data_IF_377691434666
#
_entry.id   IF_377691434666
#
_cell.length_a   1.000
_cell.length_b   1.000
_cell.length_c   1.000
_cell.angle_alpha   90.00
_cell.angle_beta   90.00
_cell.angle_gamma   90.00
#
_symmetry.space_group_name_H-M   'P 1'
#
loop_
_entity.id
_entity.type
_entity.pdbx_description
1 polymer ?
#
# COMPACT_ATOMS: atom_id res chain seq x y z
N UNK A 1 -26.80 -41.47 31.17
CA UNK A 1 -26.49 -40.10 30.90
C UNK A 1 -25.85 -40.13 29.77
N UNK A 2 -25.82 -40.13 28.49
CA UNK A 2 -25.12 -40.10 27.46
C UNK A 2 -24.67 -38.51 26.93
N UNK A 3 -23.48 -38.25 27.12
CA UNK A 3 -23.35 -37.10 27.20
C UNK A 3 -22.95 -36.35 25.81
N UNK A 4 -23.09 -35.59 25.31
CA UNK A 4 -22.91 -34.96 23.67
C UNK A 4 -21.17 -34.93 23.69
N UNK A 5 -21.21 -35.70 22.13
CA UNK A 5 -19.62 -35.68 21.89
C UNK A 5 -19.64 -34.61 20.39
N UNK A 6 -18.99 -34.13 21.17
CA UNK A 6 -18.32 -32.48 20.69
C UNK A 6 -17.24 -33.20 19.40
N UNK A 7 -17.72 -33.43 18.21
CA UNK A 7 -17.26 -33.62 17.16
C UNK A 7 -16.16 -32.47 16.72
N UNK A 8 -15.18 -31.69 17.73
CA UNK A 8 -14.02 -31.03 17.29
C UNK A 8 -13.52 -31.30 15.69
N UNK A 9 -13.71 -30.54 14.97
CA UNK A 9 -13.03 -30.12 13.43
C UNK A 9 -11.43 -30.36 13.71
N UNK A 10 -10.54 -31.64 14.22
CA UNK A 10 -9.17 -31.64 14.20
C UNK A 10 -9.08 -31.53 12.75
N UNK A 11 -8.45 -31.11 12.04
CA UNK A 11 -7.76 -30.78 11.00
C UNK A 11 -6.36 -31.02 11.53
N UNK A 12 -5.64 -31.69 10.99
CA UNK A 12 -4.49 -31.74 10.74
C UNK A 12 -3.94 -30.26 10.32
N UNK A 13 -3.55 -29.29 10.87
CA UNK A 13 -2.73 -28.21 10.11
C UNK A 13 -1.09 -28.74 10.25
N UNK A 14 -0.77 -28.70 8.57
CA UNK A 14 1.07 -28.99 8.46
C UNK A 14 1.61 -28.05 7.97
N UNK A 15 2.64 -27.12 9.31
CA UNK A 15 2.93 -25.92 8.74
C UNK A 15 3.85 -25.90 7.73
N UNK A 16 3.55 -25.78 6.81
CA UNK A 16 5.27 -25.64 5.78
C UNK A 16 6.18 -25.18 6.17
N UNK A 17 7.18 -26.25 6.52
CA UNK A 17 8.75 -26.07 6.66
C UNK A 17 9.68 -26.00 6.02
N UNK A 18 9.01 -25.57 4.55
CA UNK A 18 10.35 -25.29 3.34
C UNK A 18 9.97 -23.97 3.34
N UNK A 19 10.34 -23.35 3.93
CA UNK A 19 10.10 -21.63 4.09
C UNK A 19 11.68 -21.55 4.66
N UNK A 20 12.56 -21.14 4.60
CA UNK A 20 13.83 -20.72 5.58
C UNK A 20 13.33 -20.10 6.39
N UNK A 21 13.67 -20.04 7.50
CA UNK A 21 13.49 -19.93 9.26
C UNK A 21 14.20 -18.58 8.79
N UNK A 22 13.86 -17.22 9.52
CA UNK A 22 14.23 -16.00 9.00
C UNK A 22 13.92 -15.56 10.29
N UNK A 23 14.50 -14.35 10.86
CA UNK A 23 14.22 -13.80 11.66
C UNK A 23 13.09 -12.37 11.24
N UNK A 24 12.09 -12.46 12.45
CA UNK A 24 10.69 -11.42 12.39
C UNK A 24 11.10 -10.04 11.54
N UNK A 25 12.41 -9.33 12.08
CA UNK A 25 13.09 -8.34 11.44
C UNK A 25 12.95 -8.21 9.97
N UNK A 26 13.45 -9.52 9.64
CA UNK A 26 13.92 -9.52 7.85
C UNK A 26 12.61 -9.05 7.19
N UNK A 27 11.27 -10.30 7.56
CA UNK A 27 10.44 -10.00 6.64
C UNK A 27 9.58 -8.82 6.71
N UNK A 28 9.67 -8.21 8.09
CA UNK A 28 8.90 -6.87 8.50
C UNK A 28 9.66 -5.45 7.60
N UNK A 29 10.74 -5.70 7.86
CA UNK A 29 11.91 -5.01 6.55
C UNK A 29 11.45 -4.88 5.44
N UNK A 30 11.15 -6.38 4.68
CA UNK A 30 11.06 -7.05 3.37
C UNK A 30 9.53 -6.46 2.81
N UNK A 31 8.47 -6.38 4.03
CA UNK A 31 7.58 -6.14 4.06
C UNK A 31 7.45 -4.63 3.35
N UNK A 32 8.67 -3.62 4.22
CA UNK A 32 8.69 -2.04 4.18
C UNK A 32 9.14 -1.61 2.44
N UNK A 33 9.97 -2.82 2.02
CA UNK A 33 10.61 -2.23 1.05
C UNK A 33 9.54 -2.93 -0.37
N UNK A 34 9.02 -3.92 -0.14
CA UNK A 34 7.83 -3.73 -1.13
C UNK A 34 6.87 -2.66 -1.32
N UNK A 35 6.11 -2.49 -0.39
CA UNK A 35 5.19 -0.95 -0.51
C UNK A 35 5.78 0.32 -0.86
N UNK A 36 7.71 0.43 -0.75
CA UNK A 36 8.41 1.62 -1.59
C UNK A 36 8.15 1.24 -2.74
N UNK A 37 8.41 0.36 -2.62
CA UNK A 37 8.95 -0.36 -4.57
C UNK A 37 7.29 0.06 -5.50
N UNK A 38 6.55 -0.67 -4.64
CA UNK A 38 4.88 -0.62 -5.10
C UNK A 38 4.78 1.33 -4.87
N UNK A 39 4.82 2.09 -4.40
CA UNK A 39 4.31 3.59 -3.67
C UNK A 39 5.80 4.00 -5.21
N UNK A 40 6.67 4.31 -4.97
CA UNK A 40 7.83 4.44 -6.53
C UNK A 40 6.88 3.96 -7.81
N UNK A 41 6.44 2.94 -8.05
CA UNK A 41 6.13 2.31 -9.42
C UNK A 41 4.91 3.43 -9.55
N UNK A 42 3.95 3.29 -8.49
CA UNK A 42 2.78 4.15 -8.70
C UNK A 42 2.95 5.42 -8.87
N UNK A 43 4.35 6.20 -8.54
CA UNK A 43 4.27 7.44 -8.98
C UNK A 43 4.82 7.35 -10.16
N UNK A 44 5.46 6.92 -10.87
CA UNK A 44 6.31 6.79 -12.25
C UNK A 44 5.19 6.49 -13.16
N UNK A 45 3.90 5.95 -13.16
CA UNK A 45 3.05 5.49 -13.75
C UNK A 45 2.04 6.59 -14.20
N UNK A 46 2.15 7.54 -12.57
CA UNK A 46 1.36 8.59 -12.50
C UNK A 46 1.95 9.92 -13.73
N UNK A 47 3.34 9.83 -13.35
CA UNK A 47 4.25 10.87 -14.28
C UNK A 47 4.04 11.03 -16.12
N UNK A 48 3.86 9.13 -16.20
CA UNK A 48 3.75 8.89 -17.29
C UNK A 48 2.72 9.36 -17.94
N UNK A 49 1.35 9.21 -17.07
CA UNK A 49 -0.11 9.65 -17.41
C UNK A 49 -0.11 11.60 -17.96
N UNK A 50 0.73 11.69 -16.65
CA UNK A 50 0.92 13.30 -17.19
C UNK A 50 1.69 13.64 -18.09
N UNK A 51 2.36 13.19 -19.39
CA UNK A 51 2.97 13.62 -20.41
C UNK A 51 2.27 12.91 -21.18
N UNK A 52 1.73 11.61 -21.04
CA UNK A 52 0.47 11.46 -22.35
C UNK A 52 -0.48 12.77 -22.87
N UNK A 53 -0.80 13.40 -21.24
CA UNK A 53 -1.88 14.14 -21.31
C UNK A 53 -1.16 15.17 -22.16
N UNK A 54 -0.05 16.02 -21.63
CA UNK A 54 0.68 17.07 -22.27
C UNK A 54 1.06 16.53 -23.70
N UNK A 55 1.13 15.63 -24.44
CA UNK A 55 1.57 15.56 -25.62
C UNK A 55 0.02 15.39 -26.38
N UNK A 56 -1.05 15.13 -26.12
CA UNK A 56 -2.46 15.05 -26.40
C UNK A 56 -2.77 16.37 -26.34
N UNK A 57 -2.18 17.46 -25.26
CA UNK A 57 -2.97 18.82 -25.51
C UNK A 57 -1.83 19.55 -26.44
N UNK A 58 -0.88 19.02 -26.73
CA UNK A 58 0.49 20.20 -27.86
C UNK A 58 -0.47 18.99 -29.28
N UNK A 59 -0.55 18.06 -29.43
CA UNK A 59 -1.44 17.88 -30.88
C UNK A 59 -2.87 18.20 -30.92
N UNK A 60 -3.75 18.18 -30.25
CA UNK A 60 -5.44 18.72 -30.07
C UNK A 60 -4.83 20.64 -30.31
N UNK A 61 -3.38 21.45 -29.79
CA UNK A 61 -3.34 22.48 -30.14
C UNK A 61 -2.66 22.80 -31.81
N UNK A 62 -2.18 22.04 -32.35
CA UNK A 62 -2.04 21.63 -33.74
C UNK A 62 -2.85 21.54 -34.13
N UNK A 63 -3.98 20.31 -33.93
CA UNK A 63 -5.06 20.56 -34.73
C UNK A 63 -5.98 21.56 -34.78
N UNK A 64 -6.15 22.12 -33.70
CA UNK A 64 -6.90 23.53 -33.48
C UNK A 64 -6.17 24.75 -34.52
N UNK A 65 -4.86 25.05 -34.48
CA UNK A 65 -4.27 26.04 -35.14
C UNK A 65 -4.47 25.67 -37.09
N UNK A 66 -4.21 24.26 -36.99
CA UNK A 66 -4.22 23.94 -38.70
C UNK A 66 -6.22 24.34 -38.93
N UNK A 67 -6.84 23.74 -37.63
CA UNK A 67 -8.14 24.35 -38.42
C UNK A 67 -8.63 25.97 -39.07
N UNK A 68 -8.15 26.75 -37.35
CA UNK A 68 -7.99 28.31 -37.87
C UNK A 68 -7.47 28.91 -39.19
N UNK A 69 -6.58 27.73 -39.69
CA UNK A 69 -5.85 28.52 -40.29
C UNK A 69 -6.19 28.06 -41.99
N UNK A 70 -7.26 26.91 -41.98
CA UNK A 70 -8.11 26.60 -43.22
C UNK A 70 -9.57 27.34 -43.19
N UNK A 71 -9.59 27.88 -42.56
CA UNK A 71 -11.37 28.84 -42.40
C UNK A 71 -10.97 29.62 -43.39
N UNK A 72 -9.77 30.41 -43.99
CA UNK A 72 -9.72 31.04 -44.68
C UNK A 72 -10.39 30.31 -46.98
N UNK A 73 -10.06 29.14 -46.66
CA UNK A 73 -10.96 28.90 -48.01
C UNK A 73 -12.07 28.25 -47.76
N UNK A 74 -12.94 28.43 -46.64
CA UNK A 74 -14.04 28.30 -45.92
C UNK A 74 -15.12 28.72 -46.60
N UNK A 75 -16.82 28.17 -46.72
CA UNK A 75 -17.76 28.98 -46.59
C UNK A 75 -18.22 28.93 -44.92
N UNK A 76 -19.48 30.11 -45.35
CA UNK A 76 -20.10 30.24 -43.54
C UNK A 76 -20.44 29.06 -42.86
N UNK A 77 -20.70 28.06 -43.36
CA UNK A 77 -21.31 26.92 -42.76
C UNK A 77 -20.20 26.16 -42.76
N UNK A 78 -19.21 26.05 -43.23
CA UNK A 78 -18.29 25.24 -43.02
C UNK A 78 -17.17 25.77 -41.92
N UNK A 79 -17.24 27.06 -41.74
CA UNK A 79 -16.59 27.96 -40.45
C UNK A 79 -17.68 27.95 -39.69
N UNK A 80 -18.71 27.57 -39.22
CA UNK A 80 -19.37 27.06 -38.59
C UNK A 80 -18.77 25.87 -37.79
N UNK A 81 -18.99 24.79 -38.42
CA UNK A 81 -18.72 23.42 -38.06
C UNK A 81 -17.06 23.23 -37.58
N UNK A 82 -16.08 23.79 -38.42
CA UNK A 82 -14.62 24.24 -37.78
C UNK A 82 -14.69 24.56 -36.66
N UNK A 83 -15.61 26.03 -36.35
CA UNK A 83 -15.74 26.09 -34.92
C UNK A 83 -16.31 25.55 -33.91
N UNK A 84 -17.24 24.70 -34.05
CA UNK A 84 -17.65 23.82 -33.28
C UNK A 84 -16.98 22.68 -32.78
N UNK A 85 -15.66 22.16 -33.97
CA UNK A 85 -15.06 21.18 -33.83
C UNK A 85 -13.58 22.11 -32.69
N UNK A 86 -13.50 22.63 -33.23
CA UNK A 86 -12.04 23.82 -32.51
C UNK A 86 -12.99 23.60 -30.61
N UNK A 87 -14.14 24.05 -30.49
CA UNK A 87 -15.04 24.08 -29.32
C UNK A 87 -14.57 23.08 -28.39
N UNK A 88 -15.15 21.98 -29.11
CA UNK A 88 -14.83 20.55 -28.57
C UNK A 88 -13.65 20.32 -28.42
N UNK A 89 -12.51 20.53 -29.26
CA UNK A 89 -11.29 19.86 -28.71
C UNK A 89 -10.83 21.18 -27.95
N UNK A 90 -10.91 22.15 -27.85
CA UNK A 90 -10.59 23.32 -26.00
C UNK A 90 -11.64 22.75 -24.93
N UNK A 91 -12.77 21.90 -24.70
CA UNK A 91 -13.18 20.77 -24.06
C UNK A 91 -12.07 19.88 -23.15
N UNK A 92 -11.62 19.06 -24.19
CA UNK A 92 -11.08 18.40 -24.27
C UNK A 92 -9.54 18.69 -23.52
N UNK A 93 -9.07 19.48 -23.93
CA UNK A 93 -7.63 19.91 -23.54
C UNK A 93 -8.29 20.52 -21.89
N UNK A 94 -9.27 21.33 -21.73
CA UNK A 94 -9.85 21.63 -20.56
C UNK A 94 -10.02 20.08 -19.55
N UNK A 95 -10.46 19.26 -19.54
CA UNK A 95 -10.51 18.12 -18.90
C UNK A 95 -8.95 17.01 -18.97
N UNK A 96 -7.85 17.40 -19.67
CA UNK A 96 -6.94 16.84 -19.43
C UNK A 96 -6.20 17.52 -18.95
N UNK A 97 -6.19 18.84 -18.79
CA UNK A 97 -5.51 20.09 -17.17
C UNK A 97 -6.09 19.21 -16.35
N UNK A 98 -7.40 19.30 -15.98
CA UNK A 98 -8.13 18.75 -14.90
C UNK A 98 -7.09 17.33 -14.44
N UNK A 99 -7.00 16.57 -15.37
CA UNK A 99 -6.76 14.96 -14.82
C UNK A 99 -5.06 15.24 -14.71
N UNK A 100 -4.61 15.95 -15.53
CA UNK A 100 -2.74 16.86 -14.79
C UNK A 100 -2.32 17.06 -13.36
N UNK A 101 -3.75 17.93 -13.24
CA UNK A 101 -3.83 18.77 -11.82
C UNK A 101 -4.22 17.39 -10.57
N UNK A 102 -5.14 16.10 -11.34
CA UNK A 102 -4.84 15.29 -10.23
C UNK A 102 -3.76 13.82 -10.47
N UNK A 103 -3.15 14.09 -11.28
CA UNK A 103 -1.90 13.02 -11.30
C UNK A 103 -0.74 13.79 -10.41
N UNK A 104 -0.93 15.07 -10.43
CA UNK A 104 0.44 16.06 -9.94
C UNK A 104 -0.08 15.35 -8.32
N UNK A 105 -1.47 15.69 -7.95
CA UNK A 105 -1.89 15.40 -6.03
C UNK A 105 -1.77 14.09 -5.91
N UNK A 106 -1.86 13.14 -6.70
CA UNK A 106 -1.67 11.68 -6.44
C UNK A 106 0.07 11.65 -6.69
N UNK A 107 0.95 12.26 -7.41
CA UNK A 107 2.34 12.39 -6.68
C UNK A 107 2.72 12.61 -5.60
N UNK A 108 2.27 14.23 -5.13
CA UNK A 108 2.09 14.64 -4.29
C UNK A 108 1.79 13.68 -2.97
N UNK A 109 0.68 13.22 -2.86
CA UNK A 109 0.27 12.45 -1.56
C UNK A 109 1.46 11.06 -1.67
N UNK A 110 1.78 10.06 -2.87
CA UNK A 110 2.07 8.97 -3.27
C UNK A 110 3.66 9.81 -2.16
N UNK A 111 4.49 10.47 -2.42
CA UNK A 111 5.24 11.24 -1.99
C UNK A 111 6.01 11.56 -0.30
N UNK A 112 4.93 11.87 0.34
CA UNK A 112 4.33 11.31 1.65
C UNK A 112 4.28 10.19 1.90
N UNK A 113 3.37 9.33 1.29
CA UNK A 113 3.43 7.94 1.63
C UNK A 113 4.59 7.10 1.55
N UNK A 114 6.00 7.39 1.22
CA UNK A 114 6.63 7.03 0.72
C UNK A 114 7.96 7.38 2.13
N UNK A 115 7.79 8.63 2.30
CA UNK A 115 8.49 9.15 3.07
C UNK A 115 7.78 8.85 4.86
N UNK A 116 7.20 8.27 4.42
CA UNK A 116 6.28 7.59 6.18
C UNK A 116 6.76 6.26 6.65
N UNK A 117 6.93 5.72 5.03
CA UNK A 117 7.58 4.50 4.86
C UNK A 117 8.76 4.38 5.18
N UNK A 118 9.76 5.33 4.77
CA UNK A 118 11.00 5.75 4.87
C UNK A 118 11.40 5.37 6.57
N UNK A 119 10.24 6.34 7.44
CA UNK A 119 10.54 6.37 8.56
C UNK A 119 10.12 5.03 9.59
N UNK A 120 9.29 4.36 9.03
CA UNK A 120 8.69 3.06 8.98
C UNK A 120 9.73 2.09 9.47
N UNK A 121 10.87 1.78 8.13
CA UNK A 121 11.77 0.97 7.81
C UNK A 121 12.59 1.30 8.86
N UNK A 122 13.20 2.94 8.69
CA UNK A 122 14.14 2.98 10.18
C UNK A 122 13.99 2.62 11.69
N UNK A 123 12.49 3.10 11.55
CA UNK A 123 12.23 2.64 13.06
C UNK A 123 12.17 0.78 13.34
N UNK A 124 11.67 0.37 12.46
CA UNK A 124 11.97 -1.19 12.38
C UNK A 124 13.42 -1.52 12.71
N UNK A 125 14.38 -1.11 11.90
CA UNK A 125 15.19 -1.47 11.60
C UNK A 125 16.54 -1.24 13.54
N UNK A 126 15.85 0.87 14.01
CA UNK A 126 16.80 0.52 15.49
C UNK A 126 15.70 0.18 16.11
N UNK A 127 14.64 -1.14 15.84
CA UNK A 127 14.09 -1.55 16.83
C UNK A 127 13.16 -0.58 17.95
N UNK A 128 12.92 0.68 17.66
CA UNK A 128 11.72 1.55 17.61
C UNK A 128 10.63 1.24 17.90
N UNK A 129 9.96 0.32 16.10
CA UNK A 129 9.01 -0.05 16.22
C UNK A 129 8.80 -1.10 16.57
N UNK A 130 7.80 -1.04 17.83
CA UNK A 130 7.46 -2.36 18.41
C UNK A 130 5.64 -2.82 17.61
N UNK A 131 5.72 -4.19 16.97
CA UNK A 131 4.13 -4.33 16.52
C UNK A 131 3.66 -4.78 17.35
N UNK A 132 2.54 -4.50 17.58
CA UNK A 132 1.36 -4.55 18.57
C UNK A 132 0.89 -6.31 18.93
N UNK A 133 1.52 -6.92 18.13
CA UNK A 133 0.86 -8.44 18.14
C UNK A 133 1.54 -9.31 18.83
N UNK A 134 2.49 -9.22 19.81
CA UNK A 134 3.37 -9.86 20.78
C UNK A 134 2.34 -9.40 22.14
N UNK A 135 1.23 -10.31 22.40
CA UNK A 135 0.56 -10.22 23.44
C UNK A 135 0.22 -11.63 23.53
N UNK A 136 0.82 -12.45 23.01
CA UNK A 136 0.69 -13.80 23.63
C UNK A 136 0.99 -14.08 24.93
N UNK A 137 -0.20 -13.75 26.16
CA UNK A 137 0.21 -14.27 27.41
C UNK A 137 0.80 -15.54 27.15
N UNK A 138 1.92 -15.97 27.12
CA UNK A 138 2.41 -17.52 27.94
C UNK A 138 2.39 -17.13 29.23
N UNK A 139 1.32 -17.78 30.03
CA UNK A 139 1.18 -18.02 31.81
C UNK A 139 2.90 -18.68 32.03
N UNK A 140 3.50 -18.83 32.55
CA UNK A 140 4.29 -19.84 33.05
C UNK A 140 3.69 -21.18 33.81
N UNK A 141 3.83 -22.05 32.76
CA UNK A 141 3.13 -23.28 33.71
C UNK A 141 4.11 -23.68 34.68
N UNK A 142 3.77 -23.95 35.92
CA UNK A 142 3.85 -24.18 37.23
C UNK A 142 5.16 -25.80 36.94
N UNK A 143 6.29 -26.32 37.76
CA UNK A 143 6.48 -27.26 37.77
C UNK A 143 6.08 -27.77 39.18
N UNK A 144 5.09 -29.18 38.59
CA UNK A 144 4.84 -29.95 39.97
C UNK A 144 6.44 -31.29 39.57
N UNK A 145 7.15 -30.89 41.00
CA UNK A 145 7.46 -32.74 41.08
C UNK A 145 7.83 -32.57 42.53
N UNK A 146 7.23 -33.43 43.04
CA UNK A 146 8.10 -33.99 44.33
C UNK A 146 9.68 -34.44 44.01
N UNK A 147 10.28 -34.09 45.29
CA UNK A 147 10.35 -35.31 46.58
C UNK A 147 11.69 -34.48 47.11
N UNK A 148 11.56 -34.32 48.48
CA UNK A 148 12.20 -34.91 49.46
C UNK A 148 12.46 -34.75 51.08
N UNK A 149 12.09 -35.63 52.35
CA UNK A 149 12.02 -35.53 53.44
C UNK A 149 13.02 -35.45 53.87
N UNK A 150 13.14 -34.58 54.65
CA UNK A 150 13.65 -34.17 56.21
C UNK A 150 13.37 -33.32 57.19
N UNK A 151 12.99 -33.81 57.79
CA UNK A 151 12.72 -33.32 59.34
C UNK A 151 13.03 -32.44 59.99
N UNK A 152 11.95 -31.55 60.73
CA UNK A 152 12.15 -30.19 61.43
C UNK A 152 12.26 -30.94 62.85
N UNK A 153 12.93 -30.28 63.71
CA UNK A 153 13.64 -30.56 64.82
C UNK A 153 12.74 -29.24 66.34
N UNK A 154 12.55 -30.00 67.24
CA UNK A 154 11.86 -29.32 68.18
C UNK A 154 11.28 -28.35 68.73
N UNK A 155 10.25 -27.86 69.41
CA UNK A 155 9.81 -28.24 71.06
C UNK A 155 8.92 -27.82 71.10
N UNK A 156 7.57 -28.40 72.08
CA UNK A 156 6.77 -27.73 72.86
C UNK A 156 6.73 -29.09 74.03
N UNK A 157 7.18 -28.21 75.49
CA UNK A 157 6.89 -28.95 76.67
C UNK A 157 5.70 -29.25 76.83
N UNK A 158 5.23 -29.89 77.92
CA UNK A 158 4.43 -29.61 78.98
C UNK A 158 5.48 -30.71 80.25
#
# INVERSE_FOLDING_TARGET
NQGANFLCDIRKVSLNQSLKPQASLYYSLQSVDNEISAGKRQIAALKEKANEANADISQLNFDISALKSNQKYQTPEEIEQSNAAIQNKNSQINNLKNDIVQYQSGIRNGRQKLKKLQQKWNDIKSGKFKNASTKSAVAPSAPDSKNSKSSSESIMTD
#
